data_IF_564576176768
#
_entry.id   IF_564576176768
#
_cell.length_a   1.000
_cell.length_b   1.000
_cell.length_c   1.000
_cell.angle_alpha   90.00
_cell.angle_beta   90.00
_cell.angle_gamma   90.00
#
_symmetry.space_group_name_H-M   'P 1'
#
loop_
_entity.id
_entity.type
_entity.pdbx_description
1 polymer ?
#
# COMPACT_ATOMS: atom_id res chain seq x y z
N UNK A 1 4.08 14.84 12.39
CA UNK A 1 3.69 13.99 10.98
C UNK A 1 4.22 12.62 10.76
N UNK A 2 5.06 12.45 10.72
CA UNK A 2 6.29 11.20 10.79
C UNK A 2 5.82 10.58 12.21
N UNK A 3 7.09 11.06 13.16
CA UNK A 3 6.03 11.07 14.60
C UNK A 3 4.81 10.44 15.19
N UNK A 4 4.46 10.49 14.19
CA UNK A 4 2.32 10.64 14.66
C UNK A 4 2.14 9.12 14.03
N UNK A 5 2.75 8.70 12.56
CA UNK A 5 2.63 7.96 11.97
C UNK A 5 3.03 6.76 12.28
N UNK A 6 4.60 7.20 12.91
CA UNK A 6 5.54 5.93 14.00
C UNK A 6 4.42 5.52 14.90
N UNK A 7 4.19 6.52 15.69
CA UNK A 7 3.24 6.08 17.14
C UNK A 7 1.92 5.38 16.88
N UNK A 8 1.54 5.96 15.41
CA UNK A 8 0.43 4.93 15.59
C UNK A 8 0.15 3.17 14.96
N UNK A 9 1.30 3.04 13.98
CA UNK A 9 2.13 1.97 13.78
C UNK A 9 2.55 1.09 14.76
N UNK A 10 3.34 2.23 15.74
CA UNK A 10 3.79 1.07 17.01
C UNK A 10 3.21 0.59 18.09
N UNK A 11 2.12 1.49 18.12
CA UNK A 11 0.82 0.76 18.78
C UNK A 11 -0.33 0.00 18.78
N UNK A 12 -0.15 -0.48 17.10
CA UNK A 12 -1.19 -1.64 16.35
C UNK A 12 -2.33 -1.17 15.71
N UNK A 13 -2.70 0.21 16.08
CA UNK A 13 -4.11 0.57 15.35
C UNK A 13 -4.06 0.09 13.75
N UNK A 14 -4.70 -0.79 13.51
CA UNK A 14 -5.37 -0.96 12.28
C UNK A 14 -6.25 -0.14 11.48
N UNK A 15 -5.54 0.92 11.36
CA UNK A 15 -6.17 2.41 10.61
C UNK A 15 -5.34 2.62 9.77
N UNK A 16 -6.41 3.37 8.56
CA UNK A 16 -5.87 3.97 7.37
C UNK A 16 -5.46 5.40 7.42
N UNK A 17 -4.20 5.14 7.11
CA UNK A 17 -2.96 7.16 7.13
C UNK A 17 -2.92 7.54 6.20
N UNK A 18 -3.89 8.94 5.52
CA UNK A 18 -3.06 9.93 4.74
C UNK A 18 -2.24 10.82 5.11
N UNK A 19 -1.08 10.99 4.29
CA UNK A 19 -0.05 12.38 4.41
C UNK A 19 -0.90 13.76 3.78
N UNK A 20 -1.21 14.80 4.03
CA UNK A 20 -1.25 15.75 3.86
C UNK A 20 -0.54 17.10 3.84
N UNK A 21 0.57 17.30 3.07
CA UNK A 21 1.86 18.18 3.34
C UNK A 21 2.24 18.45 1.66
N UNK A 22 2.88 19.30 1.73
CA UNK A 22 3.59 20.44 0.90
C UNK A 22 5.00 20.16 0.52
N UNK A 23 5.58 19.28 0.93
CA UNK A 23 7.00 18.41 0.97
C UNK A 23 6.73 17.86 -0.10
N UNK A 24 7.51 17.52 -1.21
CA UNK A 24 7.64 16.31 -2.02
C UNK A 24 8.57 15.02 -1.66
N UNK A 25 7.91 13.85 -1.85
CA UNK A 25 8.70 12.73 -1.17
C UNK A 25 10.01 12.43 -1.81
N UNK A 26 10.59 12.17 -0.89
CA UNK A 26 12.05 11.59 -1.21
C UNK A 26 12.13 10.39 -0.85
N UNK A 27 13.53 9.81 -0.79
CA UNK A 27 14.52 8.39 -0.58
C UNK A 27 13.40 7.48 0.69
N UNK A 28 13.21 8.35 1.98
CA UNK A 28 13.18 7.92 2.95
C UNK A 28 11.24 7.61 2.46
N UNK A 29 10.79 7.57 1.77
CA UNK A 29 9.17 7.53 1.22
C UNK A 29 8.76 6.00 1.64
N UNK A 30 10.04 5.04 1.08
CA UNK A 30 10.13 3.66 1.13
C UNK A 30 9.41 2.98 2.79
N UNK A 31 9.79 4.21 3.55
CA UNK A 31 10.07 3.41 5.46
C UNK A 31 8.95 4.35 5.84
N UNK A 32 8.24 5.30 5.29
CA UNK A 32 6.52 5.07 5.63
C UNK A 32 5.87 4.54 5.42
N UNK A 33 4.91 4.35 6.69
CA UNK A 33 3.83 3.47 7.00
C UNK A 33 2.14 4.43 6.30
N UNK A 34 2.29 5.70 5.44
CA UNK A 34 1.30 5.71 5.09
C UNK A 34 0.48 4.85 3.91
N UNK A 35 -0.82 5.18 3.85
CA UNK A 35 -2.06 4.14 2.58
C UNK A 35 -2.48 5.36 1.77
N UNK A 36 -2.01 6.52 1.50
CA UNK A 36 -2.37 7.73 0.81
C UNK A 36 -1.28 8.81 1.11
N UNK A 37 -0.65 9.62 -0.21
CA UNK A 37 0.29 10.97 -0.15
C UNK A 37 -0.68 11.64 -1.20
N UNK A 38 -1.03 12.84 -0.18
CA UNK A 38 -1.41 14.09 -1.24
C UNK A 38 -1.13 15.02 -0.61
N UNK A 39 -0.32 15.93 -1.82
CA UNK A 39 -0.03 17.59 -1.72
C UNK A 39 -1.44 18.58 -1.58
N UNK A 40 -0.62 19.96 -0.49
CA UNK A 40 -1.26 20.30 -0.42
C UNK A 40 -1.43 21.52 -1.61
N UNK A 41 -2.60 22.39 -1.83
CA UNK A 41 -4.09 22.67 -1.30
C UNK A 41 -4.57 21.10 -1.46
N UNK A 42 -6.04 21.28 -1.32
CA UNK A 42 -6.41 19.45 -1.07
C UNK A 42 -7.95 20.78 -0.76
N UNK A 43 -9.02 19.97 -1.75
CA UNK A 43 -10.42 21.21 -1.61
C UNK A 43 -11.17 19.64 -1.00
N UNK A 44 -12.29 20.36 -0.11
CA UNK A 44 -13.47 19.49 0.81
C UNK A 44 -13.78 18.33 -0.04
N UNK A 45 -13.79 18.21 -1.26
CA UNK A 45 -14.65 17.08 -2.24
C UNK A 45 -13.58 16.11 -2.31
N UNK A 46 -12.24 16.47 -2.52
CA UNK A 46 -11.02 15.55 -3.17
C UNK A 46 -10.80 15.17 -1.67
N UNK A 47 -10.64 15.88 -0.41
CA UNK A 47 -10.32 14.88 1.14
C UNK A 47 -11.46 14.02 1.02
N UNK A 48 -13.11 14.33 0.85
CA UNK A 48 -13.55 13.35 1.42
C UNK A 48 -13.86 12.45 0.88
N UNK A 49 -13.36 12.58 -0.55
CA UNK A 49 -13.09 11.64 -1.81
C UNK A 49 -12.35 10.64 -1.26
N UNK A 50 -10.83 11.22 -1.08
CA UNK A 50 -10.11 10.42 -0.01
C UNK A 50 -10.30 9.66 0.67
N UNK A 51 -10.79 10.12 1.94
CA UNK A 51 -11.27 9.33 2.56
C UNK A 51 -12.31 8.11 3.05
N UNK A 52 -13.24 8.17 1.62
CA UNK A 52 -13.88 7.49 1.24
C UNK A 52 -12.97 5.68 0.88
N UNK A 53 -12.05 6.56 -0.06
CA UNK A 53 -11.43 5.39 -0.60
C UNK A 53 -10.54 4.83 0.31
N UNK A 54 -10.18 5.82 1.43
CA UNK A 54 -9.34 4.79 2.50
C UNK A 54 -10.10 4.31 3.22
N UNK A 55 -11.60 4.32 3.99
CA UNK A 55 -12.36 3.75 4.64
C UNK A 55 -12.71 2.21 3.54
N UNK A 56 -13.09 2.23 2.63
CA UNK A 56 -13.60 1.11 1.77
C UNK A 56 -11.88 0.04 1.54
N UNK A 57 -10.95 1.02 1.43
CA UNK A 57 -9.29 -0.07 1.45
C UNK A 57 -9.20 -0.91 3.06
N UNK A 58 -10.02 0.10 4.04
CA UNK A 58 -9.76 -0.57 5.65
C UNK A 58 -10.41 -1.97 5.17
N UNK A 59 -11.30 -2.40 4.57
CA UNK A 59 -12.10 -3.70 4.23
C UNK A 59 -11.62 -4.88 3.75
N UNK A 60 -10.29 -4.31 3.08
CA UNK A 60 -9.60 -5.47 1.95
C UNK A 60 -8.48 -6.22 2.91
N UNK A 61 -8.69 -7.22 2.25
CA UNK A 61 -7.16 -8.36 2.77
C UNK A 61 -6.40 -7.45 2.64
N UNK A 62 -5.19 -8.23 3.56
CA UNK A 62 -3.96 -7.72 3.82
C UNK A 62 -2.67 -7.21 2.74
N UNK A 63 -2.84 -8.42 2.22
CA UNK A 63 -1.86 -8.19 0.78
C UNK A 63 -3.03 -7.30 -0.12
N UNK A 64 -3.83 -6.79 -0.31
CA UNK A 64 -4.17 -6.08 -0.94
C UNK A 64 -4.17 -4.63 -0.21
N UNK A 65 -4.36 -4.52 0.82
CA UNK A 65 -3.46 -3.21 1.61
C UNK A 65 -2.52 -2.85 1.06
N UNK A 66 -1.55 -4.11 1.52
CA UNK A 66 -0.54 -3.42 0.74
C UNK A 66 -0.17 -3.23 -0.27
N UNK A 67 -0.58 -4.22 -1.60
CA UNK A 67 -0.40 -3.23 -2.69
C UNK A 67 -1.01 -1.95 -2.85
N UNK A 68 -1.71 -1.43 -2.45
CA UNK A 68 -2.16 -0.25 -2.13
C UNK A 68 -1.20 0.83 -1.44
N UNK A 69 -0.58 0.45 -0.57
CA UNK A 69 0.74 0.89 -0.03
C UNK A 69 1.81 1.42 -0.66
N UNK A 70 2.22 0.54 -1.41
CA UNK A 70 3.24 0.79 -2.42
C UNK A 70 2.82 1.24 -3.62
N UNK A 71 1.42 1.24 -4.31
CA UNK A 71 0.94 1.63 -5.22
C UNK A 71 0.88 3.03 -4.48
N UNK A 72 0.54 3.78 -3.53
CA UNK A 72 0.33 5.04 -3.03
C UNK A 72 1.98 5.65 -3.30
N UNK A 73 2.56 4.87 -2.69
CA UNK A 73 4.38 5.79 -2.71
C UNK A 73 4.81 5.71 -3.82
N UNK A 74 4.97 4.71 -5.12
CA UNK A 74 5.10 4.57 -6.33
C UNK A 74 4.53 5.61 -7.14
N UNK A 75 2.71 6.25 -7.35
CA UNK A 75 2.59 7.36 -7.78
C UNK A 75 3.19 8.28 -6.88
N UNK A 76 3.33 9.08 -5.59
CA UNK A 76 3.99 10.26 -4.90
C UNK A 76 5.42 9.66 -5.64
N UNK A 77 6.12 9.48 -5.74
CA UNK A 77 7.83 9.70 -6.48
C UNK A 77 7.33 10.09 -7.98
N UNK A 78 6.47 9.43 -8.71
CA UNK A 78 6.51 9.59 -9.86
C UNK A 78 5.81 10.98 -9.99
N UNK A 79 4.69 11.47 -9.60
CA UNK A 79 4.75 12.98 -9.43
C UNK A 79 5.25 13.67 -8.87
N UNK A 80 6.38 13.67 -8.53
CA UNK A 80 7.59 14.40 -8.27
C UNK A 80 8.54 13.88 -9.08
N UNK A 81 8.70 12.93 -10.13
CA UNK A 81 9.90 12.91 -11.02
C UNK A 81 10.45 12.22 -10.43
N UNK A 82 10.62 11.49 -9.34
CA UNK A 82 11.38 11.05 -9.17
C UNK A 82 11.69 9.50 -9.01
N UNK A 83 11.52 9.21 -10.43
CA UNK A 83 11.71 7.97 -10.77
C UNK A 83 12.99 7.06 -10.88
N UNK A 84 13.96 7.99 -10.58
CA UNK A 84 15.58 7.38 -10.54
C UNK A 84 16.31 7.34 -9.15
N UNK A 85 15.54 7.29 -8.58
CA UNK A 85 15.84 6.87 -7.24
C UNK A 85 15.33 5.43 -6.88
N UNK A 86 16.70 5.65 -5.65
CA UNK A 86 16.76 4.14 -5.23
C UNK A 86 15.36 3.59 -4.79
N UNK A 87 14.78 4.44 -4.03
CA UNK A 87 13.34 4.06 -3.66
C UNK A 87 11.61 3.78 -4.21
N UNK A 88 12.29 4.19 -5.63
CA UNK A 88 11.26 4.03 -7.05
C UNK A 88 11.56 2.19 -7.00
N UNK A 89 13.38 2.00 -7.52
CA UNK A 89 13.31 0.70 -7.53
C UNK A 89 13.10 0.01 -6.67
N UNK A 90 13.29 0.52 -5.33
CA UNK A 90 13.02 -0.49 -4.37
C UNK A 90 11.38 -1.07 -3.71
N UNK A 91 10.23 -0.07 -4.63
CA UNK A 91 9.37 -0.36 -4.04
C UNK A 91 8.72 -0.89 -5.42
N UNK A 92 8.90 -1.13 -6.76
CA UNK A 92 8.96 -2.11 -7.72
C UNK A 92 9.18 -3.52 -7.63
N UNK A 93 10.08 -3.61 -6.99
CA UNK A 93 11.02 -5.05 -6.35
C UNK A 93 9.99 -5.46 -4.97
N UNK A 94 9.85 -4.63 -4.17
CA UNK A 94 8.32 -5.12 -3.48
C UNK A 94 7.42 -5.29 -4.20
N UNK A 95 6.64 -4.54 -4.64
CA UNK A 95 5.39 -5.02 -5.50
C UNK A 95 5.44 -6.50 -6.36
N UNK A 96 6.62 -6.59 -6.83
CA UNK A 96 6.68 -7.69 -8.12
C UNK A 96 7.28 -8.90 -6.68
N UNK A 97 7.71 -8.67 -5.56
CA UNK A 97 7.65 -9.97 -4.18
C UNK A 97 5.69 -9.88 -3.90
N UNK A 98 4.77 -8.92 -3.85
CA UNK A 98 3.92 -9.04 -2.98
C UNK A 98 3.07 -9.97 -4.29
N UNK A 99 3.25 -9.80 -5.13
CA UNK A 99 2.37 -10.84 -6.62
C UNK A 99 2.96 -11.72 -6.72
N UNK A 100 4.30 -12.05 -6.74
CA UNK A 100 4.50 -13.49 -6.25
C UNK A 100 4.06 -14.47 -5.15
N UNK A 101 3.82 -13.64 -3.65
CA UNK A 101 3.35 -14.17 -2.72
C UNK A 101 2.03 -14.56 -3.17
N UNK A 102 1.07 -13.56 -3.12
CA UNK A 102 -0.02 -13.52 -3.93
C UNK A 102 -0.79 -14.97 -4.86
N UNK A 103 0.45 -14.71 -6.01
CA UNK A 103 0.54 -16.01 -6.77
C UNK A 103 0.41 -17.45 -6.39
N UNK A 104 1.41 -17.55 -5.47
CA UNK A 104 1.57 -19.00 -4.55
C UNK A 104 0.59 -19.05 -3.73
N UNK A 105 0.48 -18.18 -2.92
CA UNK A 105 -0.85 -18.36 -2.00
C UNK A 105 -2.07 -19.13 -2.54
N UNK A 106 -2.03 -18.30 -3.93
CA UNK A 106 -3.46 -18.89 -4.98
C UNK A 106 -2.97 -20.14 -5.25
N UNK A 107 -2.30 -20.51 -5.77
CA UNK A 107 -1.25 -21.93 -6.38
C UNK A 107 -1.54 -23.41 -5.40
N UNK A 108 -1.34 -22.73 -4.28
CA UNK A 108 -1.32 -23.67 -3.31
C UNK A 108 -2.79 -24.09 -2.59
N UNK A 109 -3.44 -23.16 -2.54
CA UNK A 109 -4.86 -23.45 -2.61
C UNK A 109 -6.23 -24.23 -3.65
N UNK A 110 -5.37 -23.39 -4.97
CA UNK A 110 -5.69 -24.75 -6.27
C UNK A 110 -5.04 -26.18 -6.12
N UNK A 111 -4.09 -25.88 -5.55
CA UNK A 111 -3.57 -27.20 -5.32
C UNK A 111 -4.25 -28.41 -4.44
N UNK A 112 -4.61 -28.15 -3.21
CA UNK A 112 -4.91 -28.81 -2.24
C UNK A 112 -6.86 -29.30 -2.94
N UNK A 113 -7.26 -28.01 -3.44
CA UNK A 113 -8.70 -28.26 -3.93
C UNK A 113 -8.26 -29.24 -5.18
N UNK A 114 -7.63 -29.32 -5.74
CA UNK A 114 -7.27 -30.26 -6.56
C UNK A 114 -7.12 -31.57 -6.12
N UNK A 115 -6.46 -31.66 -4.92
CA UNK A 115 -5.99 -32.88 -4.13
C UNK A 115 -7.26 -33.49 -3.27
N UNK A 116 -7.86 -32.68 -2.93
CA UNK A 116 -8.95 -33.17 -2.34
C UNK A 116 -10.59 -33.76 -3.44
N UNK A 117 -10.50 -32.94 -4.49
CA UNK A 117 -11.59 -33.62 -5.45
C UNK A 117 -11.31 -34.86 -5.72
N UNK A 118 -9.75 -35.23 -6.03
CA UNK A 118 -9.32 -36.47 -6.34
C UNK A 118 -9.70 -37.91 -5.47
N UNK A 119 -9.34 -37.34 -4.26
CA UNK A 119 -9.50 -38.30 -3.14
C UNK A 119 -11.09 -38.89 -2.78
N UNK A 120 -12.24 -38.29 -3.32
CA UNK A 120 -13.61 -38.36 -3.35
C UNK A 120 -13.82 -39.56 -4.69
N UNK A 121 -12.99 -40.02 -5.35
CA UNK A 121 -13.60 -41.16 -6.35
C UNK A 121 -12.83 -42.33 -6.21
#
# INVERSE_FOLDING_TARGET
GHEVLDAIRAEGYDVQVAMLTAVEPKDDITDMAFDAYRRKPINQDELRSLVAVLCHRATLEKGSQEFFRLAAKKAALEAAGNTEADAYETILDQLDALDAELTNTLEHLTAEDAFAAIAED
#
